data_IF_082059574445
#
_entry.id   IF_082059574445
#
_cell.length_a   1.000
_cell.length_b   1.000
_cell.length_c   1.000
_cell.angle_alpha   90.00
_cell.angle_beta   90.00
_cell.angle_gamma   90.00
#
_symmetry.space_group_name_H-M   'P 1'
#
loop_
_entity.id
_entity.type
_entity.pdbx_description
1 polymer ?
#
# COMPACT_ATOMS: atom_id res chain seq x y z
N UNK A 1 16.24 -8.82 -11.58
CA UNK A 1 15.77 -8.30 -10.22
C UNK A 1 16.76 -7.90 -9.49
N UNK A 2 16.32 -7.09 -8.91
CA UNK A 2 17.01 -6.28 -7.69
C UNK A 2 18.35 -7.36 -7.05
N UNK A 3 19.33 -7.44 -6.54
CA UNK A 3 19.78 -7.69 -5.41
C UNK A 3 20.35 -7.44 -4.42
N UNK A 4 20.35 -6.16 -4.76
CA UNK A 4 21.10 -5.04 -3.49
C UNK A 4 20.29 -3.79 -3.91
N UNK A 5 19.77 -2.72 -2.52
CA UNK A 5 19.36 -1.74 -3.06
C UNK A 5 20.14 -0.66 -2.43
N UNK A 6 21.54 -1.45 -1.93
CA UNK A 6 22.49 -0.01 -2.22
C UNK A 6 22.49 1.03 -3.01
N UNK A 7 22.39 2.45 -2.82
CA UNK A 7 22.32 3.32 -4.00
C UNK A 7 21.53 3.53 -4.79
N UNK A 8 20.50 2.59 -4.93
CA UNK A 8 19.14 2.17 -5.50
C UNK A 8 18.08 3.07 -5.22
N UNK A 9 17.59 3.89 -5.87
CA UNK A 9 16.60 5.56 -6.30
C UNK A 9 15.08 4.57 -5.75
N UNK A 10 14.34 4.59 -4.97
CA UNK A 10 13.10 4.23 -3.96
C UNK A 10 12.28 5.73 -4.13
N UNK A 11 11.11 5.35 -4.78
CA UNK A 11 10.26 6.03 -4.76
C UNK A 11 9.35 5.94 -3.59
N UNK A 12 8.38 6.46 -2.85
CA UNK A 12 7.23 5.74 -1.71
C UNK A 12 6.68 7.19 -1.90
N UNK A 13 5.36 6.55 -1.85
CA UNK A 13 3.75 7.55 -1.61
C UNK A 13 3.29 7.30 -0.69
N UNK A 14 2.59 8.16 0.32
CA UNK A 14 2.76 8.45 1.48
C UNK A 14 3.22 7.93 2.51
N UNK A 15 4.47 8.28 2.15
CA UNK A 15 5.67 7.82 3.42
C UNK A 15 5.62 8.86 4.82
N UNK A 16 4.48 9.42 4.81
CA UNK A 16 4.97 10.29 6.43
C UNK A 16 4.42 9.79 7.03
N UNK A 17 3.64 8.16 7.20
CA UNK A 17 3.26 7.64 8.16
C UNK A 17 3.36 6.40 7.98
N UNK A 18 2.83 5.40 9.24
CA UNK A 18 2.67 4.25 8.96
C UNK A 18 3.29 3.08 8.24
N UNK A 19 2.35 2.49 6.98
CA UNK A 19 3.48 1.73 5.92
C UNK A 19 4.17 1.99 5.41
N UNK A 20 4.06 3.66 4.81
CA UNK A 20 5.13 4.37 3.95
C UNK A 20 6.35 4.82 5.12
N UNK A 21 6.62 5.12 5.99
CA UNK A 21 7.28 5.38 6.68
C UNK A 21 8.23 3.73 6.98
N UNK A 22 7.68 3.25 7.50
CA UNK A 22 8.28 2.29 7.86
C UNK A 22 8.69 1.56 6.29
N UNK A 23 8.36 1.98 5.31
CA UNK A 23 8.99 1.21 4.51
C UNK A 23 10.04 2.01 3.93
N UNK A 24 9.68 3.11 4.08
CA UNK A 24 10.88 4.47 3.82
C UNK A 24 12.35 4.37 5.02
N UNK A 25 11.84 3.83 6.41
CA UNK A 25 12.95 2.92 7.39
C UNK A 25 13.97 1.61 6.98
N UNK A 26 12.90 0.65 6.29
CA UNK A 26 13.55 -0.46 5.92
C UNK A 26 14.08 -0.34 4.80
N UNK A 27 13.86 0.79 3.71
CA UNK A 27 14.84 0.93 2.63
C UNK A 27 16.17 1.34 2.72
N UNK A 28 15.80 2.48 3.68
CA UNK A 28 17.36 3.39 4.26
C UNK A 28 18.16 2.67 5.05
N UNK A 29 17.91 1.23 6.24
CA UNK A 29 19.02 0.26 6.43
C UNK A 29 19.56 -0.66 5.53
N UNK A 30 19.04 -0.50 4.01
CA UNK A 30 19.38 -1.12 2.86
C UNK A 30 20.06 0.00 1.87
N UNK A 31 20.61 1.21 2.82
CA UNK A 31 21.45 2.30 1.86
C UNK A 31 21.04 2.75 0.64
N UNK A 32 19.74 2.84 0.34
CA UNK A 32 18.46 3.31 -0.77
C UNK A 32 18.62 4.64 -0.78
N UNK A 33 18.88 5.47 -2.10
CA UNK A 33 18.20 6.56 -1.88
C UNK A 33 16.76 6.81 -2.12
N UNK A 34 16.29 7.78 -1.24
CA UNK A 34 14.80 7.73 -0.72
C UNK A 34 14.24 8.97 -1.50
N UNK A 35 12.82 9.12 -2.52
CA UNK A 35 11.67 9.79 -2.82
C UNK A 35 10.83 9.55 -1.85
N UNK A 36 10.39 10.27 -0.70
CA UNK A 36 9.38 10.22 -0.08
C UNK A 36 8.16 11.42 -0.58
N UNK A 37 7.07 10.79 -0.48
CA UNK A 37 5.80 12.05 -0.92
C UNK A 37 4.93 11.57 -0.08
N UNK A 38 4.52 12.77 0.06
CA UNK A 38 3.14 12.66 1.15
C UNK A 38 2.69 14.06 0.77
N UNK A 39 0.95 14.34 1.38
CA UNK A 39 0.59 15.63 1.14
C UNK A 39 0.81 16.59 2.20
N UNK A 40 1.16 15.90 3.53
CA UNK A 40 1.89 16.97 4.66
C UNK A 40 3.04 17.15 4.82
N UNK A 41 3.51 18.31 4.34
CA UNK A 41 5.15 18.67 4.53
C UNK A 41 5.77 18.75 6.28
N UNK A 42 4.82 18.60 6.96
CA UNK A 42 5.86 18.84 8.12
C UNK A 42 6.20 17.31 8.85
N UNK A 43 4.51 16.61 8.70
CA UNK A 43 4.96 14.95 9.04
C UNK A 43 6.04 14.31 7.62
N UNK A 44 6.19 14.50 6.49
CA UNK A 44 7.06 14.14 5.88
C UNK A 44 8.32 14.52 6.12
N UNK A 45 8.64 15.43 6.58
CA UNK A 45 10.04 16.26 6.96
C UNK A 45 10.57 15.69 8.11
N UNK A 46 9.47 15.23 9.11
CA UNK A 46 9.77 13.94 10.68
C UNK A 46 10.28 12.87 9.73
N UNK A 47 10.07 12.28 9.16
CA UNK A 47 10.54 11.04 8.61
C UNK A 47 11.69 11.49 8.15
N UNK A 48 12.23 12.25 6.96
CA UNK A 48 13.02 12.82 5.99
C UNK A 48 14.48 12.93 7.09
N UNK A 49 13.91 14.01 8.49
CA UNK A 49 15.12 14.36 8.89
C UNK A 49 15.53 13.11 9.87
N UNK A 50 14.87 12.28 10.47
CA UNK A 50 15.29 10.82 10.96
C UNK A 50 16.15 10.35 9.98
N UNK A 51 15.75 10.14 8.70
CA UNK A 51 16.73 9.01 7.43
C UNK A 51 17.82 10.11 6.73
N UNK A 52 17.77 11.50 6.77
CA UNK A 52 19.05 11.94 5.99
C UNK A 52 20.19 11.36 6.70
N UNK A 53 20.64 10.99 8.09
CA UNK A 53 21.78 10.28 8.89
C UNK A 53 22.50 8.70 8.18
N UNK A 54 21.39 8.48 7.47
CA UNK A 54 21.37 7.20 7.42
C UNK A 54 21.39 6.76 5.58
N UNK A 55 21.11 7.67 4.43
CA UNK A 55 20.75 7.65 3.42
C UNK A 55 20.43 9.23 2.52
N UNK A 56 20.71 9.44 1.39
CA UNK A 56 20.18 10.70 0.75
C UNK A 56 19.05 10.50 0.01
N UNK A 57 17.83 11.68 1.06
CA UNK A 57 16.80 11.93 1.16
C UNK A 57 16.24 13.38 0.67
N UNK A 58 14.92 12.87 -0.73
CA UNK A 58 14.55 13.72 -1.30
C UNK A 58 12.69 13.89 -1.25
N UNK A 59 12.33 14.95 -0.39
CA UNK A 59 11.44 15.15 0.20
C UNK A 59 10.37 15.74 -1.15
N UNK A 60 9.15 15.06 -1.68
CA UNK A 60 8.23 16.15 -2.32
C UNK A 60 6.71 16.20 -2.05
N UNK A 61 6.37 17.43 -1.93
CA UNK A 61 4.98 17.30 -1.02
C UNK A 61 4.02 17.61 -2.44
N UNK A 62 3.33 16.83 -2.79
CA UNK A 62 1.93 16.39 -3.60
C UNK A 62 1.03 15.94 -3.47
N UNK A 63 -0.20 16.12 -4.26
CA UNK A 63 -1.61 15.07 -4.19
C UNK A 63 -0.86 14.07 -5.26
N UNK A 64 -0.92 12.32 -5.14
CA UNK A 64 -0.90 11.72 -6.39
C UNK A 64 -2.25 11.72 -6.93
N UNK A 65 -3.10 12.29 -6.41
CA UNK A 65 -4.76 12.60 -7.37
C UNK A 65 -4.74 13.79 -8.25
N UNK A 66 -3.27 14.14 -8.28
CA UNK A 66 -2.64 15.30 -9.74
C UNK A 66 -2.28 14.67 -10.64
N UNK A 67 -2.63 14.37 -11.83
CA UNK A 67 -1.92 14.10 -12.90
C UNK A 67 -0.68 14.35 -13.13
N UNK A 68 -0.82 15.77 -13.17
CA UNK A 68 0.68 16.68 -13.43
C UNK A 68 1.52 16.55 -12.43
N UNK A 69 1.62 16.37 -11.30
CA UNK A 69 2.26 16.06 -9.87
C UNK A 69 3.00 14.65 -10.40
N UNK A 70 1.70 13.90 -10.43
CA UNK A 70 2.58 12.46 -10.44
C UNK A 70 3.37 12.18 -11.55
N UNK A 71 3.65 12.69 -12.84
CA UNK A 71 4.49 13.05 -14.00
C UNK A 71 5.80 13.32 -13.47
N UNK A 72 5.34 14.68 -13.05
CA UNK A 72 7.00 15.47 -12.97
C UNK A 72 7.98 14.91 -11.55
N UNK A 73 7.16 13.65 -11.02
CA UNK A 73 7.67 13.49 -9.79
C UNK A 73 8.79 12.23 -10.29
N UNK A 74 8.63 11.81 -11.43
CA UNK A 74 9.32 10.72 -12.18
C UNK A 74 10.96 11.60 -12.83
N UNK A 75 10.88 12.59 -13.40
CA UNK A 75 11.41 13.76 -13.27
C UNK A 75 12.39 14.23 -12.43
N UNK A 76 11.43 14.38 -11.30
CA UNK A 76 12.40 15.29 -10.12
C UNK A 76 13.21 14.31 -9.82
N UNK A 77 12.60 12.63 -9.40
CA UNK A 77 13.40 11.64 -8.89
C UNK A 77 14.78 11.58 -9.82
N UNK A 78 14.66 11.36 -10.97
CA UNK A 78 15.40 11.08 -12.05
C UNK A 78 16.85 12.58 -11.76
N UNK A 79 16.35 13.41 -11.98
CA UNK A 79 17.11 14.45 -11.72
C UNK A 79 18.20 14.85 -10.41
N UNK A 80 17.72 14.68 -9.44
CA UNK A 80 18.32 14.24 -8.00
C UNK A 80 18.97 13.11 -7.94
N UNK A 81 19.09 12.02 -8.36
CA UNK A 81 19.37 10.68 -8.05
C UNK A 81 19.96 9.79 -9.11
N UNK A 82 19.63 10.92 -10.89
CA UNK A 82 20.64 9.97 -12.07
C UNK A 82 19.34 9.10 -12.81
N UNK A 83 18.85 7.82 -11.81
CA UNK A 83 17.88 7.03 -12.01
C UNK A 83 17.00 6.75 -11.03
N UNK A 84 15.82 6.33 -11.23
CA UNK A 84 14.68 5.58 -10.67
C UNK A 84 14.71 3.83 -11.07
N UNK A 85 14.81 3.31 -9.92
CA UNK A 85 15.01 1.94 -9.44
C UNK A 85 13.40 1.10 -8.94
N UNK A 86 13.04 2.05 -7.95
CA UNK A 86 11.90 1.15 -7.70
C UNK A 86 10.83 2.19 -7.18
N UNK A 87 9.35 1.81 -7.40
CA UNK A 87 8.09 2.52 -6.85
C UNK A 87 7.81 1.63 -6.32
N UNK A 88 7.00 2.31 -4.97
CA UNK A 88 6.19 1.62 -3.84
C UNK A 88 4.55 2.79 -4.07
N UNK A 89 4.05 2.33 -4.62
CA UNK A 89 2.23 2.85 -4.64
C UNK A 89 1.83 2.45 -3.26
N UNK A 90 2.08 3.37 -2.29
CA UNK A 90 1.57 3.28 -0.73
C UNK A 90 0.36 4.23 -0.51
N UNK A 91 0.20 5.25 -1.40
CA UNK A 91 -0.67 6.13 -1.23
C UNK A 91 -2.19 5.80 -0.42
N UNK A 92 -2.72 5.67 0.65
CA UNK A 92 -4.47 5.58 -0.23
C UNK A 92 -5.45 6.48 0.59
N UNK A 93 -6.36 6.00 0.99
CA UNK A 93 -7.11 6.39 1.47
C UNK A 93 -8.44 5.59 1.75
N UNK A 94 -9.50 5.83 2.76
CA UNK A 94 -10.51 4.82 2.81
C UNK A 94 -11.85 5.93 3.75
N UNK A 95 -13.33 5.98 2.93
CA UNK A 95 -14.35 6.89 3.47
C UNK A 95 -14.86 5.54 3.53
N UNK A 96 -15.15 4.97 4.92
CA UNK A 96 -16.28 4.31 5.47
C UNK A 96 -17.41 4.06 5.37
N UNK A 97 -18.09 2.68 5.52
CA UNK A 97 -19.34 2.93 6.04
C UNK A 97 -20.21 2.47 4.76
N UNK A 98 -21.55 1.95 4.65
CA UNK A 98 -22.14 1.77 3.36
C UNK A 98 -22.15 2.65 2.34
N UNK A 99 -22.24 2.73 1.22
CA UNK A 99 -22.14 3.20 0.25
C UNK A 99 -23.09 4.02 -0.28
N UNK A 100 -24.81 4.38 0.48
CA UNK A 100 -25.54 5.50 0.07
C UNK A 100 -24.99 6.49 1.95
N UNK A 101 -24.17 5.94 2.62
CA UNK A 101 -23.93 6.73 3.50
C UNK A 101 -22.48 7.83 3.70
N UNK A 102 -21.91 7.29 2.19
CA UNK A 102 -20.01 7.98 1.43
C UNK A 102 -20.62 9.13 0.49
N UNK A 103 -19.96 10.07 0.86
CA UNK A 103 -20.50 11.36 -0.36
C UNK A 103 -19.67 10.56 -1.48
N UNK A 104 -20.58 10.91 -2.62
CA UNK A 104 -20.04 10.72 -4.12
C UNK A 104 -18.70 11.15 -4.18
N UNK A 105 -18.72 12.19 -4.36
CA UNK A 105 -16.99 12.68 -3.85
C UNK A 105 -15.40 12.14 -3.42
N UNK A 106 -16.43 11.79 -2.09
CA UNK A 106 -15.21 10.67 -1.77
C UNK A 106 -14.57 9.45 -1.98
N UNK A 107 -15.93 8.80 -2.69
CA UNK A 107 -15.87 7.37 -3.73
C UNK A 107 -15.30 7.51 -5.05
N UNK A 108 -15.40 9.36 -5.67
CA UNK A 108 -14.50 9.45 -6.82
C UNK A 108 -13.06 9.43 -6.42
N UNK A 109 -12.74 10.39 -4.74
CA UNK A 109 -11.44 10.59 -4.37
C UNK A 109 -10.93 8.97 -4.20
N UNK A 110 -11.59 7.94 -3.50
CA UNK A 110 -10.73 6.68 -3.12
C UNK A 110 -10.18 6.07 -5.02
N UNK A 111 -11.43 6.20 -5.29
CA UNK A 111 -10.91 5.84 -6.99
C UNK A 111 -9.33 5.87 -7.40
N UNK A 112 -9.32 7.59 -7.57
CA UNK A 112 -8.12 8.57 -7.91
C UNK A 112 -6.89 8.44 -7.52
N UNK A 113 -7.24 7.93 -6.20
CA UNK A 113 -6.19 7.91 -5.02
C UNK A 113 -5.57 6.49 -5.00
N UNK A 114 -6.27 5.23 -4.68
CA UNK A 114 -6.17 4.18 -4.50
C UNK A 114 -6.11 3.33 -5.88
N UNK A 115 -6.45 3.48 -6.92
CA UNK A 115 -6.46 3.12 -8.22
C UNK A 115 -5.50 3.67 -9.40
N UNK A 116 -6.54 4.91 -9.39
CA UNK A 116 -5.36 6.09 -10.97
C UNK A 116 -4.47 6.50 -10.47
N UNK A 117 -3.83 6.91 -9.76
CA UNK A 117 -2.67 7.00 -9.20
C UNK A 117 -1.69 6.10 -9.67
N UNK A 118 -2.03 5.16 -8.82
CA UNK A 118 -0.81 3.71 -8.86
C UNK A 118 -0.38 3.39 -10.45
N UNK A 119 -1.85 3.01 -11.05
CA UNK A 119 -1.98 2.72 -12.43
C UNK A 119 -0.97 3.80 -13.62
N UNK A 120 -1.11 4.72 -13.08
CA UNK A 120 -0.42 5.88 -13.73
C UNK A 120 1.00 6.44 -13.51
N UNK A 121 1.12 6.05 -12.49
CA UNK A 121 2.89 5.80 -11.97
C UNK A 121 3.51 4.83 -12.49
N UNK A 122 2.92 3.99 -12.45
CA UNK A 122 3.53 2.45 -12.42
C UNK A 122 3.75 2.81 -14.41
N UNK A 123 2.61 3.40 -14.85
CA UNK A 123 3.11 3.49 -17.09
C UNK A 123 3.71 4.52 -16.95
N UNK A 124 4.22 5.47 -16.19
CA UNK A 124 5.26 6.84 -16.33
C UNK A 124 6.15 6.22 -15.83
N UNK A 125 6.15 5.22 -14.70
CA UNK A 125 7.81 4.87 -14.60
C UNK A 125 8.36 3.86 -15.39
N UNK A 126 7.99 3.18 -15.90
CA UNK A 126 8.45 1.77 -17.22
C UNK A 126 9.34 2.78 -17.78
N UNK A 127 9.57 4.02 -18.53
CA UNK A 127 10.48 3.61 -19.53
C UNK A 127 11.53 4.43 -18.55
N UNK A 128 11.66 4.67 -17.40
CA UNK A 128 12.99 4.88 -16.19
C UNK A 128 13.37 3.84 -15.82
N UNK A 129 12.58 2.86 -15.17
CA UNK A 129 13.18 1.40 -14.65
C UNK A 129 13.58 0.71 -16.17
N UNK A 130 13.72 0.77 -17.45
CA UNK A 130 14.35 0.37 -18.37
C UNK A 130 15.08 0.90 -18.83
N UNK A 131 15.62 1.89 -18.69
CA UNK A 131 16.84 2.97 -18.66
C UNK A 131 17.45 2.93 -17.75
N UNK A 132 16.98 2.46 -16.37
CA UNK A 132 18.06 1.87 -14.92
C UNK A 132 18.56 0.69 -15.23
N UNK A 133 17.73 -0.21 -16.24
CA UNK A 133 18.53 -1.48 -16.43
C UNK A 133 17.82 -2.84 -15.83
N UNK A 134 17.38 -2.25 -14.65
CA UNK A 134 16.39 -3.24 -13.78
C UNK A 134 15.20 -2.88 -12.53
N UNK A 135 14.21 -2.80 -12.43
CA UNK A 135 13.74 -1.80 -11.33
C UNK A 135 12.33 -2.72 -11.06
N UNK A 136 11.52 -2.43 -9.71
CA UNK A 136 10.43 -2.76 -9.17
C UNK A 136 9.14 -2.18 -9.48
N UNK A 137 7.77 -2.12 -9.57
CA UNK A 137 6.85 -1.60 -9.17
C UNK A 137 6.02 -2.09 -8.17
N UNK A 138 5.81 -2.13 -6.74
CA UNK A 138 5.18 -2.40 -5.96
C UNK A 138 4.12 -1.76 -5.29
N UNK A 139 3.07 -2.31 -5.46
CA UNK A 139 1.76 -1.67 -5.17
C UNK A 139 1.09 -2.01 -3.50
N UNK A 140 0.93 -1.40 -2.69
CA UNK A 140 0.07 -1.67 -2.27
C UNK A 140 -1.29 -1.93 -1.72
N UNK A 141 -1.80 -3.10 -1.96
CA UNK A 141 -3.18 -3.52 -1.49
C UNK A 141 -3.85 -3.83 -0.79
N UNK A 142 -4.82 -4.79 -0.43
CA UNK A 142 -5.30 -5.10 0.82
C UNK A 142 -6.24 -6.81 0.86
N UNK A 143 -6.58 -7.25 1.48
CA UNK A 143 -7.12 -8.47 1.73
C UNK A 143 -8.76 -8.11 1.23
N UNK A 144 -9.28 -6.71 1.10
CA UNK A 144 -10.23 -6.21 0.98
C UNK A 144 -10.56 -6.05 -0.65
N UNK A 145 -9.30 -5.87 -1.52
CA UNK A 145 -8.98 -6.40 -3.11
C UNK A 145 -9.63 -7.97 -3.30
N UNK A 146 -9.58 -9.00 -2.41
CA UNK A 146 -9.26 -10.34 -2.50
C UNK A 146 -10.67 -10.85 -1.65
N UNK A 147 -11.50 -10.13 -1.41
CA UNK A 147 -13.01 -10.61 -0.77
C UNK A 147 -13.43 -9.33 -0.22
N UNK A 148 -15.51 -9.76 -0.87
CA UNK A 148 -15.94 -8.81 -0.87
C UNK A 148 -16.57 -8.32 0.72
N UNK A 149 -15.95 -6.81 1.18
CA UNK A 149 -16.14 -6.25 2.65
C UNK A 149 -17.04 -5.46 2.71
N UNK A 150 -18.50 -5.46 3.43
CA UNK A 150 -19.32 -4.29 3.92
C UNK A 150 -18.70 -3.44 4.51
N UNK A 151 -19.51 -2.33 4.07
CA UNK A 151 -18.72 -0.82 4.69
C UNK A 151 -17.64 -0.40 4.16
N UNK A 152 -17.00 -1.29 3.12
CA UNK A 152 -15.85 -0.84 2.10
C UNK A 152 -16.02 -1.19 0.64
N UNK A 153 -17.44 -0.94 0.00
CA UNK A 153 -17.75 -1.20 -1.67
C UNK A 153 -16.72 -0.57 -2.51
N UNK A 154 -16.41 0.86 -1.95
CA UNK A 154 -15.47 1.23 -3.04
C UNK A 154 -13.98 0.99 -3.41
N UNK A 155 -13.73 0.65 -2.01
CA UNK A 155 -12.47 0.55 -1.57
C UNK A 155 -12.03 -0.59 -2.08
N UNK A 156 -12.39 -1.73 -1.81
CA UNK A 156 -12.79 -2.90 -2.32
C UNK A 156 -12.24 -3.44 -3.74
N UNK A 157 -13.36 -2.44 -4.77
CA UNK A 157 -13.09 -2.47 -5.79
C UNK A 157 -11.77 -1.63 -6.41
N UNK A 158 -11.08 -0.72 -5.73
CA UNK A 158 -10.06 -0.19 -6.00
C UNK A 158 -9.09 -0.78 -5.59
N UNK A 159 -9.02 -2.04 -4.40
CA UNK A 159 -8.04 -2.68 -4.50
C UNK A 159 -8.09 -3.89 -5.35
N UNK A 160 -8.96 -4.48 -5.19
CA UNK A 160 -9.02 -5.32 -6.36
C UNK A 160 -8.90 -4.79 -7.59
N UNK A 161 -9.22 -3.59 -8.51
CA UNK A 161 -8.53 -3.35 -9.48
C UNK A 161 -7.20 -3.39 -9.68
N UNK A 162 -6.59 -2.77 -8.46
CA UNK A 162 -4.84 -2.69 -8.35
C UNK A 162 -4.54 -4.09 -8.02
N UNK A 163 -4.97 -5.10 -7.55
CA UNK A 163 -4.38 -6.54 -7.41
C UNK A 163 -4.53 -7.08 -9.23
N UNK A 164 -5.34 -7.05 -10.08
CA UNK A 164 -5.48 -7.59 -10.98
C UNK A 164 -4.73 -6.95 -12.05
N UNK A 165 -4.45 -5.23 -12.33
CA UNK A 165 -3.47 -4.98 -12.78
C UNK A 165 -2.18 -5.22 -12.59
N UNK A 166 -1.67 -5.28 -11.13
CA UNK A 166 -0.88 -5.58 -10.63
C UNK A 166 -0.30 -6.75 -11.36
N UNK A 167 -0.67 -8.20 -11.24
CA UNK A 167 -0.58 -9.11 -12.21
C UNK A 167 -0.34 -9.24 -13.86
N UNK A 168 -1.00 -8.66 -13.96
CA UNK A 168 -1.73 -8.17 -15.93
C UNK A 168 0.19 -7.69 -16.31
N UNK A 169 0.28 -6.59 -15.57
CA UNK A 169 1.54 -5.98 -15.54
C UNK A 169 2.72 -6.70 -15.36
N UNK A 170 2.77 -7.49 -14.11
CA UNK A 170 3.86 -8.48 -14.03
C UNK A 170 4.07 -9.96 -15.16
N UNK A 171 2.82 -10.07 -15.67
CA UNK A 171 3.73 -10.90 -16.83
C UNK A 171 3.45 -10.15 -18.35
N UNK A 172 3.45 -8.79 -18.88
CA UNK A 172 3.56 -7.88 -19.28
C UNK A 172 5.45 -7.44 -19.60
N UNK A 173 5.58 -7.51 -18.45
CA UNK A 173 7.22 -7.36 -17.80
C UNK A 173 8.07 -8.59 -17.62
N UNK A 174 7.23 -9.81 -17.65
CA UNK A 174 8.28 -10.84 -17.80
C UNK A 174 9.51 -10.94 -18.84
N UNK A 175 10.56 -11.18 -18.41
CA UNK A 175 11.65 -11.45 -19.13
C UNK A 175 13.11 -9.99 -19.07
N UNK A 176 11.61 -8.71 -19.06
CA UNK A 176 12.21 -6.95 -18.77
C UNK A 176 13.23 -7.38 -18.06
N UNK A 177 13.38 -7.61 -16.53
CA UNK A 177 14.18 -7.08 -15.46
C UNK A 177 13.74 -6.25 -14.69
N UNK A 178 12.50 -5.80 -14.82
CA UNK A 178 11.30 -5.41 -13.88
C UNK A 178 10.69 -6.28 -13.45
N UNK A 179 10.35 -6.04 -11.79
CA UNK A 179 9.48 -7.09 -10.91
C UNK A 179 8.33 -5.91 -10.86
N UNK A 180 7.66 -6.58 -10.73
CA UNK A 180 5.76 -6.11 -10.44
C UNK A 180 4.93 -6.90 -9.40
N UNK A 181 4.49 -6.31 -8.55
CA UNK A 181 3.55 -7.30 -7.63
C UNK A 181 2.78 -6.18 -6.58
N UNK A 182 2.09 -6.89 -6.06
CA UNK A 182 0.86 -6.06 -5.07
C UNK A 182 1.20 -6.98 -3.71
N UNK A 183 1.32 -5.75 -2.51
CA UNK A 183 1.69 -6.74 -0.96
C UNK A 183 -0.11 -6.66 -0.75
N UNK A 184 -1.02 -7.64 -0.27
CA UNK A 184 -1.89 -8.05 0.17
C UNK A 184 -2.03 -7.95 1.63
N UNK A 185 -2.26 -6.67 2.62
CA UNK A 185 -2.31 -6.61 4.08
C UNK A 185 -3.57 -6.85 4.36
N UNK A 186 -3.94 -7.99 5.37
CA UNK A 186 -5.11 -7.60 6.55
C UNK A 186 -5.08 -6.14 7.28
N UNK A 187 -5.92 -6.14 8.03
CA UNK A 187 -6.11 -4.89 9.16
C UNK A 187 -4.73 -4.66 9.63
N UNK A 188 -4.05 -3.39 9.58
CA UNK A 188 -2.63 -3.04 10.38
C UNK A 188 -2.55 -1.72 11.37
N UNK A 189 -1.56 -2.12 12.07
CA UNK A 189 -2.09 -1.09 13.53
C UNK A 189 -1.11 -0.29 13.12
N UNK A 190 -2.08 0.84 12.27
CA UNK A 190 -1.53 2.09 12.44
C UNK A 190 -2.49 3.34 12.67
N UNK A 191 -2.28 4.50 12.16
CA UNK A 191 -3.14 5.35 12.18
C UNK A 191 -4.08 5.33 11.16
N UNK A 192 -3.91 4.69 10.21
CA UNK A 192 -5.14 4.78 9.35
C UNK A 192 -6.38 3.74 9.53
N UNK A 193 -6.01 2.82 10.94
CA UNK A 193 -7.08 2.22 11.19
C UNK A 193 -7.69 2.24 12.80
N UNK A 194 -6.51 3.10 13.33
CA UNK A 194 -6.35 3.28 14.78
C UNK A 194 -7.19 4.57 15.39
N UNK A 195 -7.07 5.63 14.46
CA UNK A 195 -7.27 6.88 14.58
C UNK A 195 -9.08 6.84 14.70
N UNK A 196 -9.51 5.94 13.35
CA UNK A 196 -10.82 6.09 12.96
C UNK A 196 -11.61 4.45 13.43
N UNK A 197 -11.09 4.00 14.59
CA UNK A 197 -10.95 2.41 15.61
C UNK A 197 -12.45 2.17 15.11
N UNK A 198 -13.59 3.51 15.54
CA UNK A 198 -15.10 3.58 15.68
C UNK A 198 -15.71 3.02 14.36
N UNK A 199 -15.01 3.73 13.73
CA UNK A 199 -15.80 3.57 12.07
C UNK A 199 -15.61 2.53 11.34
N UNK A 200 -14.44 1.53 12.16
CA UNK A 200 -13.77 0.52 11.19
C UNK A 200 -15.25 -0.64 11.64
N UNK A 201 -15.15 -1.54 10.56
CA UNK A 201 -16.17 -2.70 10.85
C UNK A 201 -15.67 -3.58 11.52
N UNK A 202 -16.47 -4.17 12.59
CA UNK A 202 -16.24 -5.09 13.31
C UNK A 202 -15.53 -6.53 12.77
N UNK A 203 -15.96 -6.70 11.56
CA UNK A 203 -15.41 -8.20 11.21
C UNK A 203 -13.99 -7.53 10.09
N UNK A 204 -13.21 -6.26 9.93
CA UNK A 204 -11.86 -5.97 10.03
C UNK A 204 -10.95 -7.10 11.39
N UNK A 205 -11.36 -7.00 12.44
CA UNK A 205 -10.86 -7.40 13.43
C UNK A 205 -11.43 -8.70 13.97
N UNK A 206 -11.93 -9.60 12.81
CA UNK A 206 -11.91 -10.72 12.91
C UNK A 206 -10.10 -11.76 12.56
N UNK A 207 -9.68 -10.63 11.84
CA UNK A 207 -8.21 -11.15 11.45
C UNK A 207 -7.50 -10.38 12.51
N UNK A 208 -6.15 -11.09 12.83
CA UNK A 208 -5.00 -10.46 13.28
C UNK A 208 -4.39 -9.07 12.55
N UNK A 209 -3.83 -8.13 13.30
CA UNK A 209 -3.43 -7.21 12.61
C UNK A 209 -1.88 -7.53 12.40
N UNK A 210 -1.28 -6.66 11.28
CA UNK A 210 0.49 -6.79 11.48
C UNK A 210 0.49 -5.13 11.82
N UNK A 211 1.92 -5.56 11.92
CA UNK A 211 2.90 -4.45 11.93
C UNK A 211 2.89 -3.72 10.56
N UNK A 212 3.13 -2.54 10.48
CA UNK A 212 3.58 -1.56 9.37
C UNK A 212 4.92 -1.79 8.75
N UNK A 213 6.07 -2.78 9.39
CA UNK A 213 7.26 -3.93 9.01
C UNK A 213 7.37 -4.51 8.18
N UNK A 214 5.95 -5.61 9.07
CA UNK A 214 5.73 -6.71 8.15
C UNK A 214 5.77 -6.92 7.27
N UNK A 215 4.55 -5.55 6.83
CA UNK A 215 4.13 -5.21 5.04
C UNK A 215 5.17 -4.53 4.41
N UNK A 216 6.00 -3.78 5.16
CA UNK A 216 7.27 -3.31 4.40
C UNK A 216 8.38 -4.48 3.95
N UNK A 217 8.81 -5.44 5.01
CA UNK A 217 9.28 -6.70 4.52
C UNK A 217 8.57 -7.40 3.12
N UNK A 218 7.30 -7.00 3.08
CA UNK A 218 6.90 -7.57 1.81
C UNK A 218 6.80 -6.99 0.75
N UNK A 219 6.76 -5.77 0.89
CA UNK A 219 7.24 -4.56 -0.08
C UNK A 219 8.70 -4.92 -0.53
N UNK A 220 9.54 -5.29 0.59
CA UNK A 220 10.78 -4.87 0.09
C UNK A 220 10.71 -6.70 -0.64
N UNK A 221 10.47 -7.61 -0.31
CA UNK A 221 10.51 -9.67 -1.32
C UNK A 221 10.14 -8.87 -2.42
N UNK A 222 8.88 -8.15 -2.66
CA UNK A 222 8.55 -8.18 -4.30
C UNK A 222 9.24 -7.16 -4.94
N UNK A 223 9.66 -6.21 -3.95
CA UNK A 223 11.07 -5.21 -5.16
C UNK A 223 12.35 -6.25 -5.19
N UNK A 224 12.56 -7.10 -4.48
CA UNK A 224 13.26 -7.99 -4.77
C UNK A 224 12.87 -9.28 -6.03
N UNK A 225 11.99 -8.89 -6.41
CA UNK A 225 11.29 -9.69 -7.58
C UNK A 225 11.58 -11.59 -7.01
N UNK A 226 11.00 -11.60 -5.82
CA UNK A 226 11.16 -12.59 -5.28
C UNK A 226 9.19 -13.76 -5.43
N UNK A 227 8.46 -12.49 -5.62
CA UNK A 227 6.60 -12.93 -5.40
C UNK A 227 6.13 -12.00 -6.05
N UNK A 228 5.34 -12.60 -7.14
CA UNK A 228 4.18 -11.35 -7.61
C UNK A 228 2.82 -10.75 -6.64
N UNK A 229 2.59 -11.65 -5.35
CA UNK A 229 1.90 -11.80 -4.39
C UNK A 229 2.35 -11.39 -3.12
N UNK A 230 2.82 -10.44 -2.18
CA UNK A 230 2.52 -11.35 -0.96
C UNK A 230 1.44 -10.99 0.08
N UNK A 231 0.70 -11.89 0.54
CA UNK A 231 -0.50 -11.82 1.41
C UNK A 231 0.33 -12.32 2.72
N UNK A 232 0.10 -11.24 3.69
CA UNK A 232 0.71 -11.22 5.08
C UNK A 232 -0.70 -12.05 5.63
N UNK A 233 -0.32 -13.59 6.15
CA UNK A 233 -1.03 -14.55 6.63
C UNK A 233 -1.42 -15.38 5.57
N UNK A 234 -0.97 -16.40 5.35
CA UNK A 234 -1.20 -17.65 4.16
C UNK A 234 -2.63 -18.03 4.95
N UNK A 235 -3.29 -18.45 6.22
CA UNK A 235 -4.42 -18.06 6.17
C UNK A 235 -5.57 -17.59 5.71
N UNK A 236 -5.20 -16.24 5.95
CA UNK A 236 -6.23 -14.96 5.63
C UNK A 236 -6.26 -15.33 4.05
N UNK A 237 -5.19 -15.77 3.28
CA UNK A 237 -5.15 -15.76 1.80
C UNK A 237 -6.30 -17.27 1.47
N UNK A 238 -6.01 -17.80 1.92
CA UNK A 238 -7.30 -19.16 1.56
C UNK A 238 -8.42 -18.89 1.83
N UNK A 239 -8.97 -18.29 3.17
CA UNK A 239 -10.14 -17.74 3.32
C UNK A 239 -10.86 -16.74 2.50
N UNK A 240 -10.09 -16.06 1.55
CA UNK A 240 -10.20 -14.95 1.19
C UNK A 240 -11.07 -15.52 -0.42
N UNK A 241 -9.94 -16.18 -0.53
CA UNK A 241 -10.16 -17.39 -2.21
C UNK A 241 -11.64 -18.00 -1.64
N UNK A 242 -12.18 -18.60 -0.84
CA UNK A 242 -13.01 -18.98 -0.88
C UNK A 242 -14.45 -18.20 -0.35
N UNK A 243 -14.16 -17.43 -0.20
CA UNK A 243 -15.41 -15.71 -0.12
C UNK A 243 -16.05 -15.29 -1.15
N UNK A 244 -15.30 -15.54 -2.72
CA UNK A 244 -16.03 -15.63 -3.70
C UNK A 244 -16.71 -16.91 -4.26
N UNK A 245 -15.93 -18.20 -4.31
CA UNK A 245 -16.37 -19.32 -4.67
C UNK A 245 -17.96 -19.43 -3.70
N UNK A 246 -17.70 -19.04 -2.50
CA UNK A 246 -18.81 -19.91 -1.82
C UNK A 246 -20.04 -18.71 -0.86
N UNK A 247 -20.34 -17.88 -1.84
CA UNK A 247 -20.97 -16.91 -1.21
C UNK A 247 -22.24 -16.86 -0.24
N UNK A 248 -22.93 -17.80 -0.29
CA UNK A 248 -23.79 -18.18 0.97
C UNK A 248 -23.03 -18.67 1.85
N UNK A 249 -21.98 -19.50 2.10
CA UNK A 249 -21.05 -19.88 2.89
C UNK A 249 -20.41 -18.32 3.98
N UNK A 250 -20.04 -17.99 3.23
CA UNK A 250 -19.62 -16.41 3.79
C UNK A 250 -20.38 -15.94 4.31
N UNK A 251 -21.91 -15.66 3.82
CA UNK A 251 -22.96 -14.91 4.24
C UNK A 251 -23.33 -15.41 5.94
N UNK A 252 -23.45 -17.19 6.35
CA UNK A 252 -23.75 -17.69 7.02
C UNK A 252 -22.68 -17.35 7.80
N UNK A 253 -21.25 -17.34 8.03
CA UNK A 253 -20.18 -17.45 8.74
C UNK A 253 -20.41 -16.17 9.49
N UNK A 254 -20.68 -14.92 8.59
CA UNK A 254 -20.30 -13.50 8.51
C UNK A 254 -20.95 -13.10 10.12
N UNK A 255 -22.22 -13.37 10.57
CA UNK A 255 -22.57 -12.96 12.13
C UNK A 255 -21.28 -13.73 13.32
N UNK A 256 -20.56 -14.73 12.81
CA UNK A 256 -19.61 -15.42 14.04
C UNK A 256 -18.57 -14.16 14.18
N UNK A 257 -18.13 -14.45 12.65
CA UNK A 257 -16.50 -13.24 12.58
C UNK A 257 -16.83 -11.95 12.76
N UNK A 258 -18.26 -11.19 12.76
CA UNK A 258 -18.65 -9.64 13.42
C UNK A 258 -18.53 -9.91 14.87
N UNK A 259 -19.02 -10.74 15.74
CA UNK A 259 -18.71 -11.11 17.08
C UNK A 259 -17.17 -11.31 17.61
N UNK A 260 -17.04 -11.76 16.58
CA UNK A 260 -15.06 -12.07 17.28
C UNK A 260 -14.33 -10.81 16.87
N UNK A 261 -14.46 -10.16 15.62
CA UNK A 261 -14.44 -8.84 15.63
C UNK A 261 -14.25 -8.08 16.55
N UNK A 262 -15.38 -8.34 17.14
CA UNK A 262 -15.94 -6.88 18.02
C UNK A 262 -15.30 -7.26 19.61
N UNK A 263 -15.20 -8.34 19.75
CA UNK A 263 -14.15 -9.06 20.95
C UNK A 263 -12.65 -8.27 20.91
N UNK A 264 -12.51 -8.35 19.71
CA UNK A 264 -11.01 -8.00 19.19
C UNK A 264 -10.86 -6.47 19.26
N UNK A 265 -11.71 -5.48 18.61
CA UNK A 265 -11.78 -4.02 18.57
C UNK A 265 -11.98 -3.94 20.02
N UNK A 266 -12.38 -4.22 21.14
CA UNK A 266 -12.57 -3.71 22.71
C UNK A 266 -11.40 -3.91 23.15
N UNK A 267 -10.11 -5.03 22.43
CA UNK A 267 -8.99 -4.86 23.25
C UNK A 267 -8.25 -4.21 22.80
N UNK A 268 -8.20 -3.90 21.41
CA UNK A 268 -7.46 -2.80 20.94
C UNK A 268 -7.91 -1.22 21.35
N UNK A 269 -9.30 -1.04 21.44
CA UNK A 269 -9.49 0.25 22.02
C UNK A 269 -8.97 0.26 23.89
N UNK A 270 -9.18 -0.57 23.93
CA UNK A 270 -8.43 -0.79 25.18
C UNK A 270 -6.67 -0.15 25.51
N UNK A 271 -5.89 -1.14 24.73
CA UNK A 271 -4.87 -0.57 24.83
C UNK A 271 -4.39 0.61 24.30
N UNK A 272 -5.02 1.55 23.52
CA UNK A 272 -5.08 2.33 22.66
C UNK A 272 -5.45 3.84 24.02
N UNK A 273 -6.21 3.69 24.94
CA UNK A 273 -6.80 4.58 25.96
C UNK A 273 -5.21 3.85 26.61
N UNK A 274 -4.69 3.14 27.00
CA UNK A 274 -3.90 2.95 28.12
C UNK A 274 -2.76 3.44 27.78
N UNK A 275 -2.10 3.81 26.59
CA UNK A 275 -0.92 4.56 25.91
C UNK A 275 -1.02 5.84 25.92
#
# INVERSE_FOLDING_TARGET
MIKSFDNKTVIITGASAGVGAACARLFASHKAKLVLVARGEAALNVIADELRSQCEVLTVVMNVASNEDCLALLEKAEAAFGAVHVIVNNAGMHARGDLEKVAPLDVAAMVDINLRAPLLLSCAAIPYLRRAGSGAIVNVGSLAGRAPLQGAATYAATKAGLRAFSYALSDELLGTGISVGVVSPGPIDTGFIMDEIDAVEDIVFSQPMSSAEQVAEGILAIASGQQVEVVLRASSAKLTHLSYLFPNLRRRLRPKLYEQGRKNKDKYRNRQAAK
#
